data_IF_835666699969
#
_entry.id   IF_835666699969
#
_cell.length_a   1.000
_cell.length_b   1.000
_cell.length_c   1.000
_cell.angle_alpha   90.00
_cell.angle_beta   90.00
_cell.angle_gamma   90.00
#
_symmetry.space_group_name_H-M   'P 1'
#
loop_
_entity.id
_entity.type
_entity.pdbx_description
1 polymer ?
#
# COMPACT_ATOMS: atom_id res chain seq x y z
N UNK A 1 1.92 4.81 32.83
CA UNK A 1 1.30 3.65 31.90
C UNK A 1 0.58 2.66 33.29
N UNK A 2 1.59 1.60 33.76
CA UNK A 2 0.99 0.68 34.28
C UNK A 2 0.35 1.05 35.73
N UNK A 3 0.63 2.41 36.71
CA UNK A 3 -0.18 2.67 37.38
C UNK A 3 -1.45 2.86 37.16
N UNK A 4 -1.99 3.63 35.90
CA UNK A 4 -3.26 3.74 35.54
C UNK A 4 -4.35 2.66 34.90
N UNK A 5 -3.30 1.17 34.63
CA UNK A 5 -3.92 0.22 34.89
C UNK A 5 -4.08 -0.41 35.43
N UNK A 6 -3.57 -0.25 36.78
CA UNK A 6 -3.63 -0.98 37.70
C UNK A 6 -4.47 -0.42 38.85
N UNK A 7 -4.97 0.70 38.64
CA UNK A 7 -5.49 2.00 39.77
C UNK A 7 -6.93 2.15 38.94
N UNK A 8 -7.27 2.10 37.73
CA UNK A 8 -8.62 2.63 36.79
C UNK A 8 -9.57 1.60 37.11
N UNK A 9 -10.72 2.49 37.78
CA UNK A 9 -12.07 1.85 38.38
C UNK A 9 -12.70 1.32 37.18
N UNK A 10 -13.39 0.65 37.38
CA UNK A 10 -14.55 0.15 36.05
C UNK A 10 -15.10 0.99 35.57
N UNK A 11 -15.69 2.57 36.11
CA UNK A 11 -15.98 3.40 35.68
C UNK A 11 -16.01 3.93 34.43
N UNK A 12 -14.38 3.96 34.96
CA UNK A 12 -13.16 5.07 33.78
C UNK A 12 -12.58 3.69 32.71
N UNK A 13 -12.40 2.29 32.93
CA UNK A 13 -11.99 1.62 32.48
C UNK A 13 -12.30 1.36 30.87
N UNK A 14 -13.27 1.59 30.24
CA UNK A 14 -13.96 1.36 28.95
C UNK A 14 -13.23 2.83 28.03
N UNK A 15 -13.25 3.62 28.84
CA UNK A 15 -12.27 4.84 28.17
C UNK A 15 -11.01 4.87 28.55
N UNK A 16 -10.07 3.97 28.79
CA UNK A 16 -8.69 3.85 28.96
C UNK A 16 -8.66 2.94 27.62
N UNK A 17 -9.59 2.03 27.59
CA UNK A 17 -9.37 0.68 27.01
C UNK A 17 -8.87 1.08 25.58
N UNK A 18 -10.11 2.05 25.20
CA UNK A 18 -10.22 2.14 23.85
C UNK A 18 -9.04 3.09 23.57
N UNK A 19 -8.46 4.30 24.32
CA UNK A 19 -7.19 4.94 24.27
C UNK A 19 -6.00 3.84 24.01
N UNK A 20 -6.15 3.06 25.09
CA UNK A 20 -4.35 1.58 24.63
C UNK A 20 -5.01 0.79 23.47
N UNK A 21 -6.22 0.74 22.86
CA UNK A 21 -6.33 0.09 21.65
C UNK A 21 -5.90 0.47 20.44
N UNK A 22 -6.15 1.91 20.42
CA UNK A 22 -6.10 3.21 19.62
C UNK A 22 -4.57 3.36 19.53
N UNK A 23 -3.53 3.79 20.73
CA UNK A 23 -2.13 3.85 21.15
C UNK A 23 -1.61 2.72 20.77
N UNK A 24 -2.01 0.94 20.85
CA UNK A 24 -1.08 0.29 20.24
C UNK A 24 -1.58 0.15 18.51
N UNK A 25 -2.28 0.34 17.89
CA UNK A 25 -2.62 0.27 16.75
C UNK A 25 -1.99 1.51 16.05
N UNK A 26 -1.88 2.52 16.46
CA UNK A 26 -1.17 3.37 16.13
C UNK A 26 0.47 3.39 16.09
N UNK A 27 0.96 3.11 17.44
CA UNK A 27 2.25 2.52 17.86
C UNK A 27 3.20 1.87 16.74
N UNK A 28 2.02 0.96 16.06
CA UNK A 28 2.61 0.05 14.75
C UNK A 28 2.93 0.54 13.80
N UNK A 29 1.83 1.70 13.35
CA UNK A 29 2.05 2.97 12.41
C UNK A 29 3.10 3.30 12.40
N UNK A 30 3.49 3.57 13.42
CA UNK A 30 5.11 4.33 13.45
C UNK A 30 5.91 3.19 13.80
N UNK A 31 6.16 1.89 14.05
CA UNK A 31 7.13 0.80 13.32
C UNK A 31 7.01 0.45 11.80
N UNK A 32 6.41 1.12 11.32
CA UNK A 32 6.55 0.84 9.67
C UNK A 32 6.99 1.79 9.06
N UNK A 33 6.50 3.38 9.91
CA UNK A 33 7.12 4.57 9.10
C UNK A 33 8.76 4.75 9.53
N UNK A 34 9.09 3.98 10.54
CA UNK A 34 10.63 4.27 11.14
C UNK A 34 11.15 3.22 10.17
N UNK A 35 10.56 2.03 9.55
CA UNK A 35 11.41 1.61 9.24
C UNK A 35 11.98 1.97 7.60
N UNK A 36 10.68 3.09 7.01
CA UNK A 36 10.71 3.79 5.52
C UNK A 36 11.41 4.42 5.57
N UNK A 37 11.77 5.30 7.14
CA UNK A 37 12.50 7.00 7.12
C UNK A 37 14.21 5.86 7.45
N UNK A 38 14.37 5.00 8.16
CA UNK A 38 15.61 4.30 7.65
C UNK A 38 15.67 4.15 6.93
N UNK A 39 15.13 3.20 5.62
CA UNK A 39 15.65 3.14 4.02
C UNK A 39 15.48 4.26 3.65
N UNK A 40 14.95 5.42 3.92
CA UNK A 40 15.38 6.72 3.15
C UNK A 40 16.85 7.24 3.42
N UNK A 41 17.34 6.99 4.82
CA UNK A 41 18.40 7.72 5.45
C UNK A 41 19.24 6.46 5.01
N UNK A 42 19.58 5.64 5.01
CA UNK A 42 20.36 4.98 5.00
C UNK A 42 20.31 5.17 2.86
N UNK A 43 19.29 5.40 2.33
CA UNK A 43 19.77 5.34 1.22
C UNK A 43 20.56 6.83 0.43
N UNK A 44 20.54 7.91 1.03
CA UNK A 44 21.40 9.12 0.75
C UNK A 44 22.52 8.78 0.94
N UNK A 45 22.81 7.70 2.02
CA UNK A 45 24.26 7.83 2.94
C UNK A 45 25.08 7.43 1.65
N UNK A 46 26.35 8.19 1.56
CA UNK A 46 27.36 8.17 0.61
C UNK A 46 27.70 6.64 0.38
N UNK A 47 27.53 5.93 1.51
CA UNK A 47 27.82 4.33 2.03
C UNK A 47 27.16 2.88 1.75
N UNK A 48 26.01 3.82 2.13
CA UNK A 48 24.78 2.90 1.39
C UNK A 48 24.57 1.48 1.96
N UNK A 49 24.72 1.77 3.63
CA UNK A 49 25.15 0.48 4.53
C UNK A 49 23.45 0.02 4.58
N UNK A 50 23.12 -1.72 4.47
CA UNK A 50 22.45 -2.17 5.13
C UNK A 50 21.43 -1.94 6.53
N UNK A 51 20.46 -1.72 6.71
CA UNK A 51 20.15 -1.65 8.00
C UNK A 51 19.91 -2.72 9.10
N UNK A 52 20.32 -3.66 8.37
CA UNK A 52 19.83 -5.17 8.56
C UNK A 52 21.05 -6.18 7.62
N UNK A 53 22.27 -6.54 8.00
CA UNK A 53 22.90 -8.01 6.99
C UNK A 53 21.88 -9.21 7.31
N UNK A 54 21.72 -9.47 8.22
CA UNK A 54 21.00 -10.55 8.35
C UNK A 54 19.09 -11.37 7.82
N UNK A 55 19.12 -10.36 7.18
CA UNK A 55 17.35 -10.18 7.05
C UNK A 55 17.34 -11.30 5.91
N UNK A 56 16.13 -12.28 6.12
CA UNK A 56 16.01 -13.49 5.56
C UNK A 56 15.71 -13.29 3.63
N UNK A 57 16.43 -14.35 2.81
CA UNK A 57 16.13 -13.95 1.45
C UNK A 57 14.54 -14.33 1.20
N UNK A 58 14.52 -13.29 0.13
CA UNK A 58 13.45 -13.51 -0.75
C UNK A 58 13.13 -14.73 -1.15
N UNK A 59 12.20 -15.57 -1.21
CA UNK A 59 12.04 -16.90 -2.29
C UNK A 59 12.34 -16.49 -3.57
N UNK A 60 13.04 -17.62 -3.93
CA UNK A 60 13.45 -17.11 -5.49
C UNK A 60 12.07 -18.18 -5.95
N UNK A 61 11.40 -17.02 -6.91
CA UNK A 61 10.64 -17.54 -7.48
C UNK A 61 9.75 -16.87 -9.08
N UNK A 62 9.18 -17.54 -9.46
CA UNK A 62 8.87 -16.37 -11.17
C UNK A 62 7.62 -16.38 -10.85
N UNK A 63 7.09 -15.15 -10.95
CA UNK A 63 5.75 -14.81 -10.50
C UNK A 63 4.88 -15.29 -11.62
N UNK A 64 3.74 -15.92 -11.51
CA UNK A 64 2.67 -16.51 -12.50
C UNK A 64 2.53 -15.09 -13.48
N UNK A 65 2.06 -16.04 -14.80
CA UNK A 65 1.41 -15.07 -15.72
C UNK A 65 -0.40 -14.22 -14.79
N UNK A 66 -0.08 -12.99 -15.08
CA UNK A 66 -1.00 -12.01 -14.74
C UNK A 66 -2.37 -12.81 -15.56
N UNK A 67 -3.11 -13.25 -14.83
CA UNK A 67 -4.51 -13.59 -15.65
C UNK A 67 -5.86 -11.84 -14.65
N UNK A 68 -7.07 -12.53 -15.09
CA UNK A 68 -8.62 -11.47 -14.59
C UNK A 68 -9.22 -12.33 -14.04
N UNK A 69 -9.68 -12.00 -12.60
CA UNK A 69 -10.68 -12.27 -11.89
C UNK A 69 -11.94 -11.41 -12.11
N UNK A 70 -13.09 -11.97 -12.11
CA UNK A 70 -14.41 -11.39 -12.41
C UNK A 70 -14.78 -10.90 -11.25
N UNK A 71 -15.16 -10.30 -11.12
CA UNK A 71 -16.50 -9.46 -9.86
C UNK A 71 -17.47 -9.05 -10.80
N UNK A 72 -18.64 -9.87 -10.23
CA UNK A 72 -19.74 -8.78 -10.63
C UNK A 72 -20.47 -7.63 -10.06
N UNK A 73 -20.97 -6.39 -10.95
CA UNK A 73 -21.64 -5.61 -10.65
C UNK A 73 -22.81 -5.84 -9.50
N UNK A 74 -23.44 -4.45 -8.62
CA UNK A 74 -24.10 -4.31 -7.73
C UNK A 74 -24.16 -3.62 -6.67
N UNK A 75 -25.24 -3.97 -5.52
CA UNK A 75 -24.67 -3.02 -4.37
C UNK A 75 -24.09 -3.90 -3.56
N UNK A 76 -23.04 -3.47 -2.94
CA UNK A 76 -21.97 -4.13 -1.54
C UNK A 76 -21.77 -2.76 -0.98
N UNK A 77 -21.70 -3.71 0.26
CA UNK A 77 -21.07 -2.99 2.28
C UNK A 77 -19.93 -2.92 1.87
N UNK A 78 -19.45 -1.59 1.91
CA UNK A 78 -18.11 -0.96 2.25
C UNK A 78 -17.87 -0.94 3.60
N UNK A 79 -16.60 -0.79 4.35
CA UNK A 79 -16.20 -0.36 5.68
C UNK A 79 -15.89 -1.75 6.46
N UNK A 80 -15.75 -0.92 7.78
CA UNK A 80 -15.25 -2.25 8.72
C UNK A 80 -16.77 -2.28 9.54
N UNK A 81 -17.29 -3.88 10.00
CA UNK A 81 -18.61 -4.41 10.12
C UNK A 81 -18.30 -5.08 11.63
N UNK A 82 -16.75 -5.35 11.87
CA UNK A 82 -16.74 -6.75 12.98
C UNK A 82 -16.83 -5.20 14.50
N UNK A 83 -16.84 -6.03 15.99
CA UNK A 83 -16.96 -5.25 16.89
C UNK A 83 -15.54 -4.87 17.30
N UNK A 84 -14.21 -6.09 16.75
CA UNK A 84 -12.97 -5.39 16.92
C UNK A 84 -12.54 -4.28 16.22
N UNK A 85 -11.13 -4.06 16.99
CA UNK A 85 -10.69 -2.28 16.54
C UNK A 85 -10.98 -2.08 14.76
N UNK A 86 -11.00 -0.91 14.69
CA UNK A 86 -11.02 -0.73 13.59
C UNK A 86 -10.83 1.51 13.87
N UNK A 87 -10.10 1.66 12.90
CA UNK A 87 -9.88 3.40 12.99
C UNK A 87 -11.15 3.90 12.83
N UNK A 88 -11.65 5.16 12.59
CA UNK A 88 -12.88 6.16 12.82
C UNK A 88 -12.93 6.15 11.32
N UNK A 89 -12.30 6.29 10.17
CA UNK A 89 -11.80 6.56 8.90
C UNK A 89 -12.55 5.25 8.18
N UNK A 90 -12.33 3.76 8.68
CA UNK A 90 -13.12 2.62 8.21
C UNK A 90 -14.38 2.63 8.18
N UNK A 91 -15.25 3.49 8.78
CA UNK A 91 -16.55 3.38 9.56
C UNK A 91 -17.18 4.56 8.79
N UNK A 92 -18.92 4.65 8.74
CA UNK A 92 -19.84 3.69 8.97
C UNK A 92 -19.78 3.05 7.99
N UNK A 93 -19.68 1.84 8.19
CA UNK A 93 -20.03 0.45 6.65
C UNK A 93 -21.52 1.07 6.33
N UNK A 94 -21.64 1.18 4.76
CA UNK A 94 -21.97 1.71 3.58
C UNK A 94 -22.74 1.18 2.47
N UNK A 95 -23.70 1.28 1.89
CA UNK A 95 -23.86 0.92 0.52
C UNK A 95 -23.40 1.55 -0.27
N UNK A 96 -22.62 0.87 -1.04
CA UNK A 96 -21.67 1.36 -2.48
C UNK A 96 -22.48 0.59 -4.07
N UNK A 97 -22.29 1.60 -5.06
CA UNK A 97 -22.88 0.66 -6.09
C UNK A 97 -21.82 0.14 -6.69
N UNK A 98 -21.18 -0.63 -7.44
CA UNK A 98 -19.92 -1.08 -7.97
C UNK A 98 -20.50 -1.50 -9.65
N UNK A 99 -20.33 -1.26 -10.62
CA UNK A 99 -20.22 -1.89 -12.11
C UNK A 99 -19.56 -3.37 -12.44
N UNK A 100 -19.82 -4.21 -12.80
CA UNK A 100 -19.03 -5.54 -13.08
C UNK A 100 -17.56 -5.41 -13.43
N UNK A 101 -16.42 -5.49 -13.06
CA UNK A 101 -14.77 -5.50 -13.06
C UNK A 101 -14.16 -6.32 -13.29
N UNK A 102 -12.93 -6.36 -13.45
CA UNK A 102 -12.15 -7.53 -13.33
C UNK A 102 -10.61 -6.68 -12.95
N UNK A 103 -10.28 -7.80 -11.64
CA UNK A 103 -9.09 -7.27 -11.12
C UNK A 103 -7.84 -8.28 -11.15
N UNK A 104 -6.20 -7.65 -11.37
CA UNK A 104 -5.73 -8.37 -12.17
C UNK A 104 -4.76 -8.99 -10.83
N UNK A 105 -4.98 -10.49 -11.14
CA UNK A 105 -4.56 -11.68 -10.02
C UNK A 105 -3.61 -11.38 -8.68
N UNK A 106 -2.35 -10.44 -9.60
CA UNK A 106 -1.43 -9.96 -8.49
C UNK A 106 -0.85 -8.30 -8.52
N UNK A 107 -0.08 -8.36 -8.26
CA UNK A 107 0.63 -6.68 -8.27
C UNK A 107 0.96 -6.70 -9.60
N UNK A 108 1.67 -5.37 -10.10
CA UNK A 108 2.47 -5.50 -11.49
C UNK A 108 3.79 -5.58 -10.91
N UNK A 109 4.62 -6.25 -11.38
CA UNK A 109 6.29 -6.44 -11.35
C UNK A 109 6.98 -5.61 -11.40
N UNK A 110 8.01 -5.38 -11.34
CA UNK A 110 9.23 -4.85 -11.35
C UNK A 110 10.46 -5.08 -13.11
N UNK A 111 9.52 -6.30 -13.91
CA UNK A 111 9.73 -6.27 -14.91
C UNK A 111 8.99 -6.03 -15.88
N UNK A 112 7.58 -6.05 -15.38
CA UNK A 112 6.47 -5.34 -16.49
C UNK A 112 6.60 -3.46 -16.45
N UNK A 113 6.98 -3.54 -15.15
CA UNK A 113 7.55 -1.81 -14.75
C UNK A 113 8.60 -1.26 -15.72
N UNK A 114 9.35 -2.21 -16.10
CA UNK A 114 10.72 -2.20 -16.85
C UNK A 114 10.01 -1.48 -18.40
N UNK A 115 9.40 -2.67 -18.53
CA UNK A 115 8.90 -2.27 -19.51
C UNK A 115 8.19 -1.14 -20.56
N UNK A 116 7.07 -0.49 -19.49
CA UNK A 116 6.93 0.43 -19.56
C UNK A 116 7.77 1.79 -19.54
N UNK A 117 8.86 1.93 -18.78
CA UNK A 117 10.36 2.47 -18.37
C UNK A 117 10.49 2.72 -19.99
N UNK A 118 11.03 1.35 -20.64
CA UNK A 118 11.79 0.83 -21.91
C UNK A 118 10.90 1.63 -23.08
N UNK A 119 9.65 1.63 -23.11
CA UNK A 119 8.84 2.14 -24.13
C UNK A 119 8.53 3.97 -23.82
N UNK A 120 9.50 4.44 -23.29
CA UNK A 120 9.37 5.73 -23.03
C UNK A 120 8.39 6.54 -22.14
N UNK A 121 7.93 5.95 -20.81
CA UNK A 121 6.94 5.54 -19.86
C UNK A 121 7.00 7.53 -19.69
N UNK A 122 8.16 7.74 -18.56
CA UNK A 122 8.66 8.66 -18.18
C UNK A 122 9.23 10.38 -19.12
N UNK A 123 8.91 9.66 -20.32
CA UNK A 123 8.98 10.75 -21.66
C UNK A 123 7.42 11.03 -22.07
N UNK A 124 6.44 10.27 -22.25
CA UNK A 124 5.58 10.64 -22.80
C UNK A 124 4.82 11.25 -21.76
N UNK A 125 4.24 12.60 -22.01
CA UNK A 125 2.93 13.16 -21.10
C UNK A 125 1.33 13.11 -21.34
N UNK A 126 1.24 11.98 -22.33
CA UNK A 126 -0.16 11.45 -22.54
C UNK A 126 -0.15 10.58 -21.82
N UNK A 127 0.72 9.95 -20.85
CA UNK A 127 0.14 9.36 -20.10
C UNK A 127 0.00 9.46 -18.59
N UNK A 128 0.35 10.24 -18.34
CA UNK A 128 0.41 11.01 -17.09
C UNK A 128 -0.52 12.22 -16.57
N UNK A 129 -1.23 12.31 -15.57
CA UNK A 129 -1.94 13.19 -14.92
C UNK A 129 -1.14 14.69 -15.37
N UNK A 130 -1.80 15.50 -15.52
CA UNK A 130 -0.82 16.96 -14.99
C UNK A 130 -0.32 17.12 -14.26
N UNK A 131 -0.69 16.67 -13.14
CA UNK A 131 0.19 17.43 -11.86
C UNK A 131 1.61 16.28 -11.59
N UNK A 132 1.09 15.20 -12.24
CA UNK A 132 2.38 13.84 -12.16
C UNK A 132 3.18 13.83 -13.05
N UNK A 133 2.67 14.81 -14.45
CA UNK A 133 3.86 15.58 -15.77
C UNK A 133 4.78 16.48 -14.71
N UNK A 134 3.83 17.58 -14.24
CA UNK A 134 4.77 18.71 -13.67
C UNK A 134 5.32 17.98 -12.50
N UNK A 135 4.87 16.55 -11.46
CA UNK A 135 6.12 16.51 -10.88
C UNK A 135 7.51 15.70 -11.59
N UNK A 136 6.83 14.94 -12.31
CA UNK A 136 7.95 14.22 -13.49
C UNK A 136 9.28 15.29 -13.52
N UNK A 137 8.64 16.43 -14.39
CA UNK A 137 9.49 17.12 -14.87
C UNK A 137 10.02 18.07 -13.48
N UNK A 138 9.67 18.09 -12.94
CA UNK A 138 10.20 19.22 -11.35
C UNK A 138 11.20 18.33 -10.85
N UNK A 139 10.58 16.99 -10.79
CA UNK A 139 11.40 16.41 -9.65
C UNK A 139 12.78 14.91 -10.62
N UNK A 140 12.63 15.46 -12.11
CA UNK A 140 13.24 14.77 -12.96
C UNK A 140 13.01 13.51 -12.48
N UNK A 141 11.86 12.99 -12.47
CA UNK A 141 12.18 11.20 -12.55
C UNK A 141 12.23 10.68 -13.73
N UNK A 142 13.03 9.98 -14.11
CA UNK A 142 12.68 8.85 -14.77
C UNK A 142 12.87 7.41 -14.18
N UNK A 143 13.04 7.02 -13.22
CA UNK A 143 12.68 5.43 -12.48
C UNK A 143 11.98 5.78 -11.21
N UNK A 144 11.64 4.46 -10.38
CA UNK A 144 10.90 4.45 -9.37
C UNK A 144 11.75 4.86 -8.10
N UNK A 145 11.37 5.24 -6.86
CA UNK A 145 12.66 5.49 -6.19
C UNK A 145 13.48 4.35 -5.54
N UNK A 146 14.91 4.71 -5.58
CA UNK A 146 15.72 3.80 -4.77
C UNK A 146 16.27 2.84 -6.05
N UNK A 147 15.61 3.16 -7.70
CA UNK A 147 16.13 2.15 -8.23
C UNK A 147 17.23 3.12 -9.28
N UNK A 148 18.34 2.68 -9.60
CA UNK A 148 20.07 2.82 -10.03
C UNK A 148 19.71 2.45 -11.35
N UNK A 149 20.18 2.46 -11.94
CA UNK A 149 21.09 2.12 -13.48
C UNK A 149 22.96 2.38 -13.64
N UNK A 150 23.17 0.89 -13.20
CA UNK A 150 24.92 0.36 -12.93
C UNK A 150 25.30 -0.26 -13.79
N UNK A 151 26.21 0.64 -15.06
CA UNK A 151 27.08 -0.81 -15.78
C UNK A 151 25.48 -1.32 -16.49
N UNK A 152 24.95 -0.57 -16.63
CA UNK A 152 23.91 -0.98 -17.56
C UNK A 152 22.81 -2.28 -16.97
N UNK A 153 23.02 -2.46 -15.45
CA UNK A 153 22.10 -3.28 -14.77
C UNK A 153 21.22 -2.50 -14.21
N UNK A 154 19.92 -2.93 -13.65
CA UNK A 154 19.19 -2.26 -12.87
C UNK A 154 19.54 -2.98 -11.37
N UNK A 155 19.09 -1.80 -10.44
CA UNK A 155 19.89 -2.02 -9.31
C UNK A 155 19.06 -1.37 -8.32
N UNK A 156 18.69 -1.92 -6.82
CA UNK A 156 17.57 -1.29 -5.94
C UNK A 156 18.38 -0.89 -4.45
N UNK A 157 18.16 -0.45 -3.70
CA UNK A 157 18.13 0.12 -2.68
C UNK A 157 17.44 -0.42 -1.54
N UNK A 158 17.69 -1.13 -0.60
CA UNK A 158 17.20 -2.08 0.09
C UNK A 158 17.35 -2.21 1.51
N UNK A 159 16.55 -2.74 2.42
CA UNK A 159 17.02 -2.68 4.16
C UNK A 159 17.80 -3.52 4.20
N UNK A 160 18.44 -4.26 3.41
CA UNK A 160 19.86 -5.23 3.27
C UNK A 160 20.26 -4.74 2.60
N UNK A 161 20.66 -3.46 2.16
CA UNK A 161 21.88 -2.36 1.13
C UNK A 161 21.00 -2.86 0.17
N UNK A 162 22.15 -2.16 -1.09
CA UNK A 162 22.27 -2.26 -2.60
C UNK A 162 22.10 -3.18 -3.06
N UNK A 163 21.31 -3.96 -3.96
CA UNK A 163 21.23 -5.26 -4.86
C UNK A 163 20.74 -5.05 -6.53
N UNK A 164 20.92 -6.31 -6.94
CA UNK A 164 20.26 -6.51 -8.14
C UNK A 164 18.89 -6.17 -8.37
N UNK A 165 18.37 -5.68 -9.16
CA UNK A 165 16.73 -5.62 -9.44
C UNK A 165 16.44 -6.88 -9.64
N UNK A 166 15.54 -7.56 -9.16
CA UNK A 166 14.17 -8.87 -8.75
C UNK A 166 13.22 -8.61 -9.92
N UNK A 167 13.17 -9.02 -11.21
CA UNK A 167 12.15 -8.85 -12.05
C UNK A 167 10.68 -8.93 -11.86
N UNK A 168 10.66 -10.21 -10.92
CA UNK A 168 9.52 -11.18 -10.75
C UNK A 168 9.02 -10.68 -9.37
N UNK A 169 9.46 -9.87 -8.61
CA UNK A 169 8.96 -8.78 -7.72
C UNK A 169 7.78 -7.89 -7.64
N UNK A 170 7.25 -7.80 -6.80
CA UNK A 170 6.47 -6.34 -7.06
C UNK A 170 6.72 -5.38 -6.94
N UNK A 171 6.65 -4.02 -8.09
CA UNK A 171 6.77 -3.23 -8.53
C UNK A 171 6.59 -2.31 -6.85
N UNK A 172 7.38 -1.78 -6.65
CA UNK A 172 7.98 -0.53 -4.96
C UNK A 172 8.29 0.37 -5.47
N UNK A 173 7.85 1.63 -4.35
CA UNK A 173 8.48 2.77 -4.23
C UNK A 173 8.03 3.68 -5.43
N UNK A 174 6.51 3.34 -6.13
CA UNK A 174 6.48 4.30 -6.93
C UNK A 174 5.36 4.87 -5.94
N UNK A 175 4.70 6.63 -6.88
CA UNK A 175 4.18 7.21 -6.58
C UNK A 175 2.56 6.75 -7.15
N UNK A 176 1.41 7.60 -6.74
CA UNK A 176 -0.11 7.49 -7.53
C UNK A 176 0.19 7.81 -8.97
N UNK A 177 0.77 8.96 -9.10
CA UNK A 177 1.72 9.27 -10.70
C UNK A 177 1.88 7.87 -11.57
N UNK A 178 2.87 7.68 -10.69
CA UNK A 178 3.62 6.91 -11.58
C UNK A 178 2.48 5.44 -11.86
N UNK A 179 1.68 5.14 -10.32
CA UNK A 179 1.02 3.51 -10.91
C UNK A 179 -0.18 4.19 -11.91
N UNK A 180 -0.52 5.38 -11.99
CA UNK A 180 -2.14 6.04 -13.10
C UNK A 180 -1.14 6.18 -14.40
N UNK A 181 0.21 6.26 -14.24
CA UNK A 181 0.49 6.62 -15.70
C UNK A 181 1.12 5.39 -16.49
N UNK A 182 1.65 4.08 -15.40
CA UNK A 182 1.44 2.64 -15.93
C UNK A 182 0.60 2.36 -16.58
N UNK A 183 -1.17 2.16 -15.57
CA UNK A 183 -2.47 1.75 -15.82
C UNK A 183 -2.68 2.50 -17.15
N UNK A 184 -2.60 4.06 -17.59
CA UNK A 184 -3.02 4.42 -18.65
C UNK A 184 -2.00 3.46 -19.59
N UNK A 185 -0.72 3.84 -19.69
CA UNK A 185 0.24 2.87 -20.80
C UNK A 185 -0.81 1.08 -20.96
N UNK A 186 -0.83 0.61 -19.60
CA UNK A 186 -1.03 -0.82 -20.24
C UNK A 186 -2.75 -0.43 -20.89
N UNK A 187 -3.39 0.31 -21.29
CA UNK A 187 -5.02 0.37 -21.52
C UNK A 187 -5.67 0.08 -20.04
N UNK A 188 -5.17 0.02 -19.08
CA UNK A 188 -6.06 -0.29 -17.88
C UNK A 188 -6.21 0.74 -16.83
N UNK A 189 -6.96 0.45 -15.94
CA UNK A 189 -7.06 1.06 -14.79
C UNK A 189 -6.57 1.14 -13.17
N UNK A 190 -6.46 1.52 -12.14
CA UNK A 190 -6.50 1.16 -10.89
C UNK A 190 -7.50 0.52 -10.77
N UNK A 191 -7.88 -0.13 -9.20
CA UNK A 191 -9.07 -0.55 -8.76
C UNK A 191 -9.67 0.82 -8.01
N UNK A 192 -10.72 1.10 -7.51
CA UNK A 192 -11.26 1.74 -6.59
C UNK A 192 -11.06 1.05 -5.41
N UNK A 193 -11.02 1.70 -3.83
CA UNK A 193 -10.67 1.06 -2.92
C UNK A 193 -12.20 0.36 -2.88
N UNK A 194 -13.21 0.50 -3.06
CA UNK A 194 -14.55 -0.59 -2.94
C UNK A 194 -13.99 -1.69 -3.77
N UNK A 195 -13.59 -1.35 -5.06
CA UNK A 195 -13.33 -2.74 -5.64
C UNK A 195 -12.65 -3.94 -5.06
N UNK A 196 -11.53 -2.90 -4.45
CA UNK A 196 -10.45 -3.62 -3.96
C UNK A 196 -10.33 -4.42 -2.57
N UNK A 197 -11.69 -3.62 -2.11
CA UNK A 197 -12.25 -4.30 -0.77
C UNK A 197 -12.99 -5.30 -0.89
N UNK A 198 -13.69 -5.65 -1.62
CA UNK A 198 -14.81 -6.12 -2.15
C UNK A 198 -14.02 -7.24 -2.41
N UNK A 199 -13.16 -7.29 -3.52
CA UNK A 199 -12.17 -8.69 -3.87
C UNK A 199 -11.22 -9.28 -2.69
N UNK A 200 -11.24 -8.67 -1.70
CA UNK A 200 -9.99 -9.07 -0.32
C UNK A 200 -11.26 -9.10 0.23
N UNK A 201 -12.65 -9.91 0.75
CA UNK A 201 -13.61 -9.49 1.40
C UNK A 201 -13.63 -11.70 1.48
N UNK A 202 -12.94 -12.08 2.75
CA UNK A 202 -13.39 -13.22 3.12
C UNK A 202 -12.05 -14.11 2.69
N UNK A 203 -10.96 -13.25 1.97
CA UNK A 203 -9.54 -13.48 2.44
C UNK A 203 -8.90 -14.04 3.57
N UNK A 204 -8.17 -15.02 3.60
CA UNK A 204 -7.22 -14.53 4.88
C UNK A 204 -6.03 -13.93 5.05
N UNK A 205 -6.02 -12.74 6.05
CA UNK A 205 -5.27 -11.58 6.33
C UNK A 205 -3.77 -12.76 6.42
N UNK A 206 -3.02 -12.93 5.00
CA UNK A 206 -2.18 -13.72 5.46
C UNK A 206 -1.09 -13.29 4.10
N UNK A 207 0.48 -13.03 4.00
CA UNK A 207 1.21 -12.34 3.23
C UNK A 207 2.42 -12.47 3.06
N UNK A 208 3.14 -11.74 2.94
CA UNK A 208 4.39 -10.92 2.83
C UNK A 208 4.00 -9.89 3.70
N UNK A 209 3.62 -10.16 4.70
CA UNK A 209 4.30 -8.93 6.11
C UNK A 209 4.94 -8.62 6.80
N UNK A 210 5.40 -7.89 8.13
CA UNK A 210 6.39 -7.67 8.50
C UNK A 210 7.12 -8.82 9.39
N UNK A 211 6.38 -10.29 10.07
CA UNK A 211 6.91 -10.89 10.37
C UNK A 211 7.33 -12.29 9.77
N UNK A 212 7.45 -12.05 8.38
CA UNK A 212 8.63 -12.48 7.19
C UNK A 212 9.49 -12.51 7.79
N UNK A 213 10.20 -11.49 8.22
CA UNK A 213 11.21 -11.38 8.00
C UNK A 213 12.24 -10.53 7.31
N UNK A 214 11.62 -10.45 5.99
CA UNK A 214 12.18 -9.89 4.12
C UNK A 214 12.46 -8.51 4.33
N UNK A 215 11.44 -8.10 5.05
CA UNK A 215 11.47 -6.34 5.22
C UNK A 215 11.53 -5.64 3.43
N UNK A 216 10.81 -6.97 2.51
CA UNK A 216 11.01 -6.14 0.90
C UNK A 216 10.38 -7.33 0.59
N UNK A 217 9.62 -6.89 -1.10
CA UNK A 217 8.42 -7.52 -1.49
C UNK A 217 8.76 -8.42 -2.35
N UNK A 218 8.15 -9.66 -1.67
CA UNK A 218 8.81 -11.04 -2.66
C UNK A 218 7.89 -11.67 -3.76
N UNK A 219 8.82 -12.42 -5.05
CA UNK A 219 7.79 -12.73 -5.98
C UNK A 219 6.54 -13.54 -5.50
N UNK A 220 5.67 -13.59 -6.40
CA UNK A 220 4.12 -14.37 -6.06
C UNK A 220 4.59 -15.78 -6.25
N UNK A 221 4.06 -16.73 -5.32
CA UNK A 221 4.16 -17.46 -5.40
C UNK A 221 2.71 -18.13 -6.62
N UNK A 222 2.95 -19.34 -7.29
CA UNK A 222 1.83 -19.91 -8.03
C UNK A 222 1.00 -20.41 -7.03
N UNK A 223 -0.15 -20.27 -7.24
CA UNK A 223 -1.51 -19.85 -7.00
C UNK A 223 -3.01 -19.65 -7.60
N UNK A 224 -4.32 -19.96 -7.15
CA UNK A 224 -5.28 -19.92 -7.88
C UNK A 224 -5.91 -18.50 -7.48
N UNK A 225 -6.77 -17.46 -7.76
CA UNK A 225 -7.68 -16.71 -7.53
C UNK A 225 -6.59 -15.11 -7.53
N UNK A 226 -7.09 -14.82 -6.69
CA UNK A 226 -6.20 -13.57 -6.34
C UNK A 226 -4.70 -13.85 -4.97
N UNK A 227 -3.85 -12.94 -5.39
CA UNK A 227 -2.47 -13.35 -4.34
C UNK A 227 -2.09 -11.91 -4.40
N UNK A 228 -1.39 -12.03 -2.85
CA UNK A 228 -0.42 -10.79 -2.47
C UNK A 228 -1.73 -9.94 -2.56
N UNK A 229 -2.59 -9.81 -1.96
CA UNK A 229 -3.72 -9.06 -1.32
C UNK A 229 -3.26 -8.36 -0.17
N UNK A 230 -2.85 -8.74 0.72
CA UNK A 230 -1.86 -8.43 1.74
C UNK A 230 -0.37 -8.65 1.73
N UNK A 231 -0.57 -7.91 2.51
CA UNK A 231 1.46 -7.58 2.73
C UNK A 231 2.19 -7.49 1.19
N UNK A 232 3.36 -7.38 0.73
CA UNK A 232 4.56 -7.36 -0.07
C UNK A 232 4.46 -5.45 -0.22
N UNK A 233 3.14 -5.21 -0.82
CA UNK A 233 2.73 -3.31 -1.38
C UNK A 233 1.71 -3.22 -0.88
N UNK A 234 1.48 -1.90 -0.04
CA UNK A 234 0.48 -1.09 0.08
C UNK A 234 0.38 -1.16 -1.87
N UNK A 235 -0.67 -1.14 -1.92
CA UNK A 235 -1.67 -1.21 -3.19
C UNK A 235 -2.44 0.37 -3.58
N UNK A 236 -2.00 0.92 -4.23
CA UNK A 236 -2.73 2.07 -5.09
C UNK A 236 -3.89 1.67 -5.50
N UNK A 237 -5.05 2.77 -4.62
CA UNK A 237 -6.29 2.80 -5.28
C UNK A 237 -6.24 3.84 -5.80
N UNK A 238 -7.05 4.30 -7.16
CA UNK A 238 -8.36 5.56 -8.03
C UNK A 238 -8.90 6.45 -7.08
N UNK A 239 -9.04 5.38 -5.68
CA UNK A 239 -10.04 6.61 -4.72
C UNK A 239 -9.40 7.37 -4.21
N UNK A 240 -10.02 9.06 -3.82
CA UNK A 240 -9.70 9.84 -3.53
C UNK A 240 -9.48 9.70 -1.73
N UNK A 241 -9.01 10.04 -0.73
CA UNK A 241 -9.42 9.88 0.42
C UNK A 241 -9.89 10.93 1.40
N UNK A 242 -11.47 10.39 1.28
CA UNK A 242 -12.30 11.06 1.44
C UNK A 242 -13.24 10.57 2.93
N UNK A 243 -13.96 11.51 3.56
CA UNK A 243 -15.07 10.73 4.41
C UNK A 243 -16.19 10.00 3.69
N UNK A 244 -16.75 8.62 4.62
CA UNK A 244 -17.41 7.70 3.92
C UNK A 244 -18.38 8.15 4.35
N UNK A 245 -19.85 8.31 3.41
CA UNK A 245 -21.15 8.58 4.14
C UNK A 245 -21.66 8.48 5.12
N UNK A 246 -22.04 9.67 5.83
CA UNK A 246 -22.12 9.51 7.29
C UNK A 246 -21.24 9.38 8.17
N UNK A 247 -19.64 9.46 7.93
CA UNK A 247 -18.59 9.97 8.92
C UNK A 247 -19.07 11.21 9.73
N UNK A 248 -18.54 10.37 11.12
CA UNK A 248 -18.27 11.77 12.34
C UNK A 248 -17.20 11.25 12.96
N UNK A 249 -16.11 12.63 12.93
CA UNK A 249 -15.00 12.30 14.14
C UNK A 249 -15.08 12.33 15.03
N UNK A 250 -14.56 11.15 16.01
CA UNK A 250 -14.79 11.48 17.82
C UNK A 250 -14.47 13.03 17.96
N UNK A 251 -14.82 13.42 19.08
CA UNK A 251 -14.98 14.98 19.75
C UNK A 251 -13.22 14.47 20.34
N UNK A 252 -12.35 15.91 20.60
CA UNK A 252 -11.01 16.05 20.87
C UNK A 252 -10.25 15.45 20.10
N UNK A 253 -9.26 15.21 20.83
CA UNK A 253 -7.60 14.71 19.75
C UNK A 253 -7.73 13.49 19.42
N UNK A 254 -8.72 12.54 19.59
CA UNK A 254 -8.73 11.53 18.75
C UNK A 254 -9.85 11.52 17.27
N UNK A 255 -11.00 12.53 17.20
CA UNK A 255 -11.30 12.94 15.87
C UNK A 255 -10.38 13.94 14.96
N UNK A 256 -9.06 14.46 15.49
CA UNK A 256 -8.05 14.72 14.56
C UNK A 256 -6.84 13.89 13.84
N UNK A 257 -7.32 12.64 14.39
CA UNK A 257 -5.97 11.45 13.82
C UNK A 257 -6.35 11.33 12.44
N UNK A 258 -7.85 11.29 12.41
CA UNK A 258 -7.40 10.68 10.47
C UNK A 258 -8.60 11.76 9.93
N UNK A 259 -9.52 12.49 10.09
CA UNK A 259 -10.68 13.58 9.44
C UNK A 259 -9.68 14.42 8.75
N UNK A 260 -8.80 15.38 9.58
CA UNK A 260 -8.06 16.27 9.05
C UNK A 260 -7.17 15.88 8.28
N UNK A 261 -6.58 14.97 7.37
CA UNK A 261 -6.52 14.39 5.90
C UNK A 261 -6.21 14.29 4.77
N UNK A 262 -7.93 14.11 5.06
CA UNK A 262 -9.11 13.80 4.21
C UNK A 262 -9.36 14.61 2.93
N UNK A 263 -7.85 15.29 2.70
CA UNK A 263 -7.75 16.42 1.69
C UNK A 263 -6.47 15.99 0.81
N UNK A 264 -6.69 15.66 -0.90
CA UNK A 264 -5.52 15.65 -1.35
C UNK A 264 -4.77 14.40 -1.70
N UNK A 265 -5.20 13.32 -0.84
CA UNK A 265 -4.30 12.27 -0.61
C UNK A 265 -5.00 11.36 -1.49
N UNK A 266 -4.64 9.94 -1.55
CA UNK A 266 -4.72 8.96 -2.17
C UNK A 266 -4.93 7.46 -1.55
N UNK A 267 -6.29 6.41 -1.37
CA UNK A 267 -6.03 5.17 -0.36
C UNK A 267 -5.16 4.24 -0.77
N UNK A 268 -4.90 3.72 -0.25
CA UNK A 268 -4.02 2.63 0.04
C UNK A 268 -4.58 1.50 0.53
N UNK A 269 -4.61 0.24 0.33
CA UNK A 269 -4.73 -1.26 0.97
C UNK A 269 -3.73 -2.34 0.76
N UNK A 270 -4.31 -2.48 1.72
CA UNK A 270 -3.36 -4.18 1.50
C UNK A 270 -2.49 -4.88 2.69
N UNK A 271 -1.61 -3.31 2.93
CA UNK A 271 -0.72 -3.65 3.84
C UNK A 271 0.77 -4.04 2.86
N UNK A 272 1.81 -3.68 3.75
CA UNK A 272 2.94 -3.87 2.65
C UNK A 272 3.85 -5.20 3.53
N UNK A 273 5.26 -5.36 3.12
CA UNK A 273 6.34 -6.32 3.76
C UNK A 273 6.58 -5.78 5.18
N UNK A 274 6.72 -4.79 5.57
CA UNK A 274 7.38 -4.15 6.57
C UNK A 274 5.87 -3.41 7.96
N UNK A 275 4.29 -3.53 7.34
CA UNK A 275 3.28 -3.86 8.30
C UNK A 275 3.24 -5.01 9.42
N UNK A 276 2.63 -4.78 10.03
CA UNK A 276 2.20 -5.97 11.37
C UNK A 276 1.27 -6.83 10.89
N UNK A 277 1.64 -8.37 11.26
CA UNK A 277 0.42 -9.11 10.27
C UNK A 277 -1.01 -8.89 11.38
N UNK A 278 -0.93 -8.54 12.70
CA UNK A 278 -2.02 -7.86 13.39
C UNK A 278 -2.91 -6.73 13.36
N UNK A 279 -1.81 -6.09 11.98
CA UNK A 279 -2.34 -4.87 12.08
C UNK A 279 -3.49 -4.67 10.94
N UNK A 280 -3.47 -5.17 9.86
CA UNK A 280 -4.05 -4.99 8.95
C UNK A 280 -5.17 -5.98 8.51
N UNK A 281 -6.52 -5.41 7.65
CA UNK A 281 -7.83 -6.12 7.45
C UNK A 281 -8.38 -5.26 6.32
N UNK A 282 -9.19 -5.93 5.78
CA UNK A 282 -9.70 -5.61 4.56
C UNK A 282 -10.37 -4.28 4.51
N UNK A 283 -10.67 -3.73 5.51
CA UNK A 283 -11.58 -2.39 5.75
C UNK A 283 -10.29 -1.62 5.93
N UNK A 284 -8.67 -1.51 6.12
CA UNK A 284 -8.09 -0.32 6.70
C UNK A 284 -7.71 0.40 5.37
N UNK A 285 -7.90 1.52 5.80
CA UNK A 285 -7.25 2.69 4.61
C UNK A 285 -6.03 3.27 5.42
N UNK A 286 -4.98 3.06 4.12
CA UNK A 286 -3.92 4.04 3.98
C UNK A 286 -4.04 4.96 3.18
N UNK A 287 -3.23 6.28 3.26
CA UNK A 287 -3.45 7.11 2.86
C UNK A 287 -1.72 7.97 2.53
N UNK A 288 -1.32 8.74 1.26
CA UNK A 288 -0.72 9.39 1.28
C UNK A 288 -0.87 10.17 0.16
N UNK A 289 -0.07 11.82 0.14
CA UNK A 289 -0.21 12.25 -1.28
C UNK A 289 -0.23 11.46 -2.47
N UNK A 290 -0.37 12.10 -3.84
CA UNK A 290 -0.31 11.78 -5.18
C UNK A 290 1.03 11.65 -5.35
N UNK A 291 1.91 12.46 -4.50
CA UNK A 291 3.41 12.52 -5.51
C UNK A 291 4.21 11.55 -4.57
N UNK A 292 4.26 11.00 -3.11
CA UNK A 292 5.12 10.07 -2.22
C UNK A 292 5.41 8.98 -2.71
N UNK A 293 6.79 8.22 -2.87
CA UNK A 293 6.62 7.37 -3.38
C UNK A 293 8.06 6.48 -1.89
N UNK A 294 7.71 7.29 -1.06
CA UNK A 294 8.60 6.50 0.25
C UNK A 294 8.22 5.60 0.64
N UNK A 295 7.04 5.11 0.80
CA UNK A 295 6.97 3.94 1.42
C UNK A 295 7.03 2.67 0.72
N UNK A 296 6.37 1.69 1.34
CA UNK A 296 6.87 0.53 0.64
C UNK A 296 4.93 0.33 0.00
N UNK A 297 5.13 1.25 -1.49
CA UNK A 297 3.57 1.08 -2.09
C UNK A 297 3.73 0.51 -3.71
N UNK A 298 3.28 -0.10 -4.45
CA UNK A 298 2.60 -0.60 -5.45
C UNK A 298 1.49 -0.65 -5.96
N UNK A 299 1.05 -1.31 -6.80
CA UNK A 299 -0.10 -1.26 -7.47
C UNK A 299 -0.73 -2.51 -8.32
N UNK A 300 -1.52 -2.60 -8.38
CA UNK A 300 -2.16 -4.10 -9.37
C UNK A 300 -3.73 -3.09 -9.81
N UNK A 301 -3.28 -3.98 -11.25
CA UNK A 301 -4.40 -3.26 -12.23
C UNK A 301 -6.00 -4.06 -12.34
N UNK A 302 -6.48 -3.39 -12.82
CA UNK A 302 -8.46 -3.46 -12.93
C UNK A 302 -8.60 -3.02 -14.65
N UNK A 303 -10.01 -3.72 -14.87
CA UNK A 303 -10.17 -3.14 -15.76
C UNK A 303 -12.38 -2.99 -15.73
N UNK A 304 -12.74 -2.20 -16.92
CA UNK A 304 -14.04 -2.76 -16.81
C UNK A 304 -14.82 -3.83 -17.22
N UNK A 305 -15.21 -5.30 -16.79
CA UNK A 305 -16.17 -6.05 -16.94
C UNK A 305 -16.65 -6.29 -18.93
#
# INVERSE_FOLDING_TARGET
MLTLLHNAGEEVWPAVQQRLEIGFNHEQQHQELLLTDIKLNLSTNPLRPAYRSDLHQTPKASAPHQHWIVFPGGVHEIGHQDDCFAYDNEKPRHRTYLNPFRLASRPVTNGEYLAFMADGGYGNPGFWLSDGWSTVKRLHWSSPLYWELIEGEWWQFTLGGPRKLNLEEPICHVSYYEAEAYATWAGKRLPTEAEWEIAARGLPVAGNLRDSGYLHPAAAMPGDGLLQMYGDVWEHTASPYQPYPGFRPAAGALGEYNGKFMCSQMVLRGGSCVTAADHIRASYRNFFYPHERWQFQGFRLAEDA
#
